data_IF_581147496266
#
_entry.id   IF_581147496266
#
_cell.length_a   1.000
_cell.length_b   1.000
_cell.length_c   1.000
_cell.angle_alpha   90.00
_cell.angle_beta   90.00
_cell.angle_gamma   90.00
#
_symmetry.space_group_name_H-M   'P 1'
#
loop_
_entity.id
_entity.type
_entity.pdbx_description
1 polymer ?
#
# COMPACT_ATOMS: atom_id res chain seq x y z
N UNK A 1 -17.98 -34.20 -14.97
CA UNK A 1 -18.72 -33.35 -13.88
C UNK A 1 -17.07 -32.24 -13.37
N UNK A 2 -17.54 -31.41 -14.31
CA UNK A 2 -16.16 -30.02 -14.45
C UNK A 2 -16.62 -29.49 -13.39
N UNK A 3 -15.17 -29.60 -12.38
CA UNK A 3 -15.41 -28.17 -10.68
C UNK A 3 -14.58 -27.20 -11.82
N UNK A 4 -15.92 -26.25 -12.00
CA UNK A 4 -15.19 -24.93 -11.94
C UNK A 4 -15.14 -24.64 -10.85
N UNK A 5 -13.40 -24.06 -10.32
CA UNK A 5 -12.92 -23.68 -9.13
C UNK A 5 -13.63 -22.11 -9.66
N UNK A 6 -14.00 -21.76 -8.24
CA UNK A 6 -14.83 -20.22 -8.20
C UNK A 6 -13.34 -19.48 -7.95
N UNK A 7 -13.24 -18.66 -9.29
CA UNK A 7 -12.51 -17.79 -8.86
C UNK A 7 -12.62 -16.59 -8.06
N UNK A 8 -11.82 -17.17 -6.73
CA UNK A 8 -11.52 -15.50 -5.14
C UNK A 8 -10.80 -15.10 -5.29
N UNK A 9 -10.69 -14.24 -4.72
CA UNK A 9 -9.68 -13.16 -4.57
C UNK A 9 -8.33 -13.38 -3.06
N UNK A 10 -7.59 -13.26 -3.23
CA UNK A 10 -6.87 -13.64 -2.10
C UNK A 10 -6.47 -12.42 -1.39
N UNK A 11 -6.01 -12.50 -0.28
CA UNK A 11 -5.65 -11.45 1.11
C UNK A 11 -4.45 -11.84 1.52
N UNK A 12 -3.77 -11.18 2.00
CA UNK A 12 -1.94 -11.28 2.97
C UNK A 12 -2.46 -10.81 3.96
N UNK A 13 -2.45 -11.49 5.45
CA UNK A 13 -2.03 -11.35 6.24
C UNK A 13 -0.24 -10.96 6.98
N UNK A 14 -0.56 -9.76 6.73
CA UNK A 14 0.54 -8.81 6.76
C UNK A 14 1.43 -8.93 8.01
N UNK A 15 1.34 -8.95 8.73
CA UNK A 15 1.62 -8.85 10.06
C UNK A 15 2.59 -10.56 10.28
N UNK A 16 1.72 -11.89 10.21
CA UNK A 16 2.21 -13.09 10.41
C UNK A 16 3.23 -13.51 9.09
N UNK A 17 3.46 -12.60 7.92
CA UNK A 17 3.74 -12.62 6.96
C UNK A 17 4.91 -12.32 6.86
N UNK A 18 5.07 -11.25 8.37
CA UNK A 18 6.63 -10.30 8.70
C UNK A 18 6.87 -9.05 7.05
N UNK A 19 5.76 -8.53 6.97
CA UNK A 19 5.38 -7.42 6.46
C UNK A 19 4.36 -6.58 6.85
N UNK A 20 5.76 -5.17 6.32
CA UNK A 20 4.79 -3.88 6.54
C UNK A 20 4.24 -3.31 5.77
N UNK A 21 3.06 -2.89 5.41
CA UNK A 21 2.15 -2.15 3.53
C UNK A 21 1.80 -0.91 3.80
N UNK A 22 2.39 -0.15 3.26
CA UNK A 22 1.58 1.53 3.05
C UNK A 22 0.94 1.46 2.27
N UNK A 23 -0.45 1.52 2.42
CA UNK A 23 -1.50 2.10 1.51
C UNK A 23 -1.62 3.30 1.28
N UNK A 24 -1.16 3.74 -0.39
CA UNK A 24 -1.10 4.67 -0.74
C UNK A 24 -2.72 5.15 -1.36
N UNK A 25 -3.77 5.43 -0.28
CA UNK A 25 -4.80 5.63 -1.20
C UNK A 25 -5.15 7.34 -1.99
N UNK A 26 -6.05 7.05 -3.01
CA UNK A 26 -6.76 8.42 -3.30
C UNK A 26 -7.48 8.99 -2.51
N UNK A 27 -7.54 10.30 -2.31
CA UNK A 27 -8.74 11.11 -1.59
C UNK A 27 -9.87 10.27 -1.75
N UNK A 28 -10.69 10.53 -0.95
CA UNK A 28 -12.05 9.45 -0.65
C UNK A 28 -13.24 10.99 -0.60
N UNK A 29 -14.25 10.27 -1.20
CA UNK A 29 -15.48 11.57 -0.88
C UNK A 29 -15.90 11.70 0.66
N UNK A 30 -15.38 13.04 0.91
CA UNK A 30 -15.35 13.47 2.19
C UNK A 30 -14.53 13.87 2.75
N UNK A 31 -13.10 13.38 2.18
CA UNK A 31 -11.98 14.21 2.49
C UNK A 31 -11.87 16.11 1.98
N UNK A 32 -10.82 16.28 2.58
CA UNK A 32 -11.16 17.80 3.05
C UNK A 32 -10.49 18.50 1.59
N UNK A 33 -10.99 19.32 1.15
CA UNK A 33 -10.54 20.40 0.15
C UNK A 33 -9.44 20.24 -0.46
N UNK A 34 -8.16 19.73 -1.48
CA UNK A 34 -7.20 19.27 -1.64
C UNK A 34 -5.93 18.41 -1.14
N UNK A 35 -7.07 17.51 -0.33
CA UNK A 35 -6.43 16.13 0.52
C UNK A 35 -5.70 15.65 -1.06
N UNK A 36 -4.49 15.59 -1.03
CA UNK A 36 -3.12 14.70 -1.90
C UNK A 36 -3.34 13.36 -1.97
N UNK A 37 -3.09 12.41 -3.43
CA UNK A 37 -3.31 11.15 -2.94
C UNK A 37 -1.85 10.80 -2.39
N UNK A 38 -2.11 10.01 -1.52
CA UNK A 38 -1.23 9.45 -0.86
C UNK A 38 0.36 9.46 -1.21
N UNK A 39 0.33 8.92 -2.39
CA UNK A 39 2.04 8.82 -3.11
C UNK A 39 2.30 10.39 -2.81
N UNK A 40 1.49 11.56 -3.14
CA UNK A 40 2.31 12.53 -2.85
C UNK A 40 2.69 13.24 -1.88
N UNK A 41 1.59 12.71 -0.40
CA UNK A 41 1.89 12.64 0.86
C UNK A 41 2.98 12.61 1.23
N UNK A 42 3.44 10.81 0.92
CA UNK A 42 4.64 9.68 1.16
C UNK A 42 5.87 10.92 0.81
N UNK A 43 6.10 11.14 -0.55
CA UNK A 43 6.87 11.60 -1.28
C UNK A 43 7.04 13.22 -0.05
N UNK A 44 6.19 13.68 0.07
CA UNK A 44 6.50 15.11 1.03
C UNK A 44 6.96 14.54 2.22
N UNK A 45 6.49 14.18 3.05
CA UNK A 45 6.91 13.50 4.19
C UNK A 45 8.20 12.70 4.41
N UNK A 46 8.76 12.45 2.62
CA UNK A 46 10.41 11.73 2.85
C UNK A 46 11.27 13.05 2.64
N UNK A 47 10.57 14.14 1.87
CA UNK A 47 11.02 15.35 1.80
C UNK A 47 11.45 16.24 2.98
N UNK A 48 10.54 16.16 4.05
CA UNK A 48 10.68 16.84 5.54
C UNK A 48 11.10 16.14 6.29
N UNK A 49 11.35 15.27 6.29
CA UNK A 49 12.17 13.83 7.08
C UNK A 49 13.54 13.69 6.58
N UNK A 50 13.86 13.74 5.72
CA UNK A 50 15.47 14.07 4.79
C UNK A 50 15.76 12.96 4.61
N UNK A 51 14.44 11.85 4.00
CA UNK A 51 14.80 10.59 3.35
C UNK A 51 13.68 10.31 2.59
N UNK A 52 14.57 9.72 1.29
CA UNK A 52 13.50 9.33 0.19
C UNK A 52 13.04 8.10 0.72
N UNK A 53 11.98 7.52 -0.24
CA UNK A 53 10.62 6.69 -0.25
C UNK A 53 11.80 5.89 -0.84
N UNK A 54 12.37 4.36 0.08
CA UNK A 54 12.59 3.28 -0.84
C UNK A 54 12.26 2.91 -1.91
N UNK A 55 12.68 2.22 -3.00
CA UNK A 55 12.45 1.20 -3.86
C UNK A 55 12.12 -0.31 -3.24
N UNK A 56 10.41 -0.56 -3.51
CA UNK A 56 10.48 -1.76 -2.93
C UNK A 56 9.23 -2.62 -3.86
N UNK A 57 8.81 -3.35 -4.15
CA UNK A 57 7.45 -3.95 -4.27
C UNK A 57 6.71 -3.38 -4.23
N UNK A 58 5.91 -2.90 -5.21
CA UNK A 58 4.61 -1.75 -5.47
C UNK A 58 3.75 -2.35 -5.96
N UNK A 59 2.44 -2.75 -5.82
CA UNK A 59 1.39 -3.42 -6.95
C UNK A 59 -0.13 -1.86 -7.18
N UNK A 60 -0.64 -2.07 -8.02
CA UNK A 60 -1.34 -0.96 -8.04
C UNK A 60 -2.79 -1.36 -7.03
N UNK A 61 -3.70 -0.76 -6.61
CA UNK A 61 -4.88 -1.09 -6.45
C UNK A 61 -5.91 -0.68 -7.18
N UNK A 62 -7.12 -1.37 -7.24
CA UNK A 62 -7.91 -1.64 -8.30
C UNK A 62 -8.66 -0.16 -8.18
N UNK A 63 -8.91 0.57 -7.23
CA UNK A 63 -9.17 1.99 -6.98
C UNK A 63 -8.15 3.00 -7.36
N UNK A 64 -7.19 2.95 -8.22
CA UNK A 64 -6.40 3.45 -8.56
C UNK A 64 -4.62 4.15 -7.45
N UNK A 65 -4.94 3.89 -6.16
CA UNK A 65 -3.62 4.24 -5.35
C UNK A 65 -2.63 2.78 -5.83
N UNK A 66 -1.35 2.98 -4.34
CA UNK A 66 -0.41 1.82 -4.39
C UNK A 66 -0.61 1.46 -3.40
N UNK A 67 0.19 0.39 -3.67
CA UNK A 67 0.59 -0.60 -1.98
C UNK A 67 2.23 -0.84 -2.33
N UNK A 68 3.09 -0.51 -0.90
CA UNK A 68 4.15 -0.51 -0.76
C UNK A 68 4.84 -1.38 -0.13
N UNK A 69 5.07 -2.73 -0.29
CA UNK A 69 5.34 -3.63 0.76
C UNK A 69 7.29 -3.82 1.65
N UNK A 70 6.63 -3.57 2.62
CA UNK A 70 8.39 -3.63 3.18
C UNK A 70 8.45 -5.08 3.93
N UNK A 71 9.77 -5.55 4.07
CA UNK A 71 9.70 -6.52 5.17
C UNK A 71 10.11 -5.71 6.47
N UNK A 72 9.32 -6.75 7.33
CA UNK A 72 9.60 -6.23 8.60
C UNK A 72 10.62 -6.80 9.72
N UNK A 73 11.56 -5.96 10.07
CA UNK A 73 13.23 -6.45 10.59
C UNK A 73 12.77 -7.43 11.90
N UNK A 74 13.71 -8.62 11.75
CA UNK A 74 13.48 -9.72 12.73
C UNK A 74 13.67 -9.29 13.97
N UNK A 75 12.60 -9.82 15.00
CA UNK A 75 12.76 -9.38 16.69
C UNK A 75 11.76 -8.21 16.59
N UNK A 76 11.01 -7.61 15.77
CA UNK A 76 10.52 -5.95 16.11
C UNK A 76 8.97 -6.31 16.95
#
# INVERSE_FOLDING_TARGET
MLRRSAHVNVGIATGPAGLLVVDLDLPKSGDSPGALVGQTELTELGVRAGHDVPSTDTVCTPSGGWRLYFSVPAGS
#
